data_IF_534363135192
#
_entry.id   IF_534363135192
#
_cell.length_a   1.000
_cell.length_b   1.000
_cell.length_c   1.000
_cell.angle_alpha   90.00
_cell.angle_beta   90.00
_cell.angle_gamma   90.00
#
_symmetry.space_group_name_H-M   'P 1'
#
loop_
_entity.id
_entity.type
_entity.pdbx_description
1 polymer ?
#
# COMPACT_ATOMS: atom_id res chain seq x y z
N UNK A 1 5.35 22.70 -7.21
CA UNK A 1 4.50 21.94 -7.85
C UNK A 1 5.19 21.08 -7.58
N UNK A 2 5.89 20.95 -9.31
CA UNK A 2 6.72 19.90 -9.62
C UNK A 2 8.13 18.94 -8.31
N UNK A 3 8.22 20.13 -7.72
CA UNK A 3 8.69 19.20 -6.18
C UNK A 3 7.94 18.03 -5.31
N UNK A 4 6.23 18.70 -5.43
CA UNK A 4 5.54 17.60 -4.77
C UNK A 4 5.25 16.58 -5.88
N UNK A 5 5.37 16.56 -6.96
CA UNK A 5 5.35 15.37 -7.87
C UNK A 5 6.64 14.29 -7.53
N UNK A 6 8.05 15.04 -7.59
CA UNK A 6 8.80 14.74 -7.59
C UNK A 6 8.71 13.59 -5.95
N UNK A 7 8.48 14.10 -5.27
CA UNK A 7 8.56 13.58 -3.70
C UNK A 7 7.41 12.74 -3.68
N UNK A 8 6.24 12.73 -4.18
CA UNK A 8 5.02 11.91 -4.54
C UNK A 8 5.86 10.68 -5.64
N UNK A 9 6.43 10.70 -6.44
CA UNK A 9 6.94 9.50 -7.46
C UNK A 9 8.52 8.82 -6.54
N UNK A 10 8.91 9.45 -5.25
CA UNK A 10 9.87 8.62 -4.36
C UNK A 10 9.45 8.29 -4.01
N UNK A 11 8.62 8.28 -2.92
CA UNK A 11 7.65 7.85 -2.13
C UNK A 11 6.74 6.64 -2.33
N UNK A 12 6.07 6.89 -3.80
CA UNK A 12 5.76 5.62 -4.02
C UNK A 12 6.35 4.48 -4.81
N UNK A 13 7.62 5.05 -5.27
CA UNK A 13 8.59 4.13 -6.17
C UNK A 13 9.29 2.98 -4.55
N UNK A 14 9.57 4.04 -3.63
CA UNK A 14 10.65 3.33 -2.31
C UNK A 14 9.24 2.14 -1.69
N UNK A 15 8.14 2.88 -1.42
CA UNK A 15 7.23 2.24 -0.90
C UNK A 15 7.13 0.32 -2.00
N UNK A 16 6.93 0.63 -3.45
CA UNK A 16 6.66 -0.33 -3.86
C UNK A 16 7.50 -1.31 -3.66
N UNK A 17 8.87 -0.76 -4.06
CA UNK A 17 10.11 -1.20 -3.48
C UNK A 17 10.28 -2.22 -2.58
N UNK A 18 9.76 -1.45 -0.67
CA UNK A 18 10.10 -2.36 0.24
C UNK A 18 9.26 -2.82 0.45
N UNK A 19 7.80 -2.83 0.02
CA UNK A 19 6.83 -3.90 0.01
C UNK A 19 6.95 -5.24 -0.86
N UNK A 20 7.86 -4.95 -2.10
CA UNK A 20 8.32 -6.26 -2.80
C UNK A 20 9.37 -6.55 -2.16
N UNK A 21 10.44 -6.25 -1.82
CA UNK A 21 11.09 -6.80 -0.54
C UNK A 21 11.33 -7.40 0.54
N UNK A 22 9.81 -6.95 1.61
CA UNK A 22 9.51 -7.44 2.49
C UNK A 22 8.38 -9.09 1.72
N UNK A 23 7.90 -9.12 0.36
CA UNK A 23 7.25 -9.96 0.04
C UNK A 23 8.38 -11.52 -0.29
N UNK A 24 9.24 -10.85 -0.61
CA UNK A 24 10.29 -12.01 -1.20
C UNK A 24 10.97 -12.37 0.14
N UNK A 25 11.24 -11.33 1.41
CA UNK A 25 11.69 -12.05 2.79
C UNK A 25 10.84 -13.26 2.86
N UNK A 26 9.43 -12.61 3.40
CA UNK A 26 8.41 -13.25 3.70
C UNK A 26 8.55 -14.89 2.84
N UNK A 27 8.62 -15.09 1.41
CA UNK A 27 9.06 -16.50 0.94
C UNK A 27 9.64 -16.84 1.47
N UNK A 28 11.33 -16.41 1.14
CA UNK A 28 12.39 -16.86 1.40
C UNK A 28 12.33 -17.75 2.91
N UNK A 29 11.41 -16.98 4.06
CA UNK A 29 10.96 -17.28 5.52
C UNK A 29 10.59 -18.53 5.57
N UNK A 30 9.49 -18.74 4.41
CA UNK A 30 8.88 -19.85 4.27
C UNK A 30 9.47 -21.14 3.66
N UNK A 31 10.00 -20.86 3.15
CA UNK A 31 11.05 -22.11 3.15
C UNK A 31 11.93 -22.24 3.98
N UNK A 32 12.96 -21.52 4.83
CA UNK A 32 13.75 -21.48 5.34
C UNK A 32 13.23 -21.60 6.80
N UNK A 33 12.85 -21.11 7.77
CA UNK A 33 12.29 -21.02 8.69
C UNK A 33 11.54 -22.05 10.37
N UNK A 34 11.90 -23.12 9.49
CA UNK A 34 11.80 -24.02 10.40
C UNK A 34 10.37 -24.23 11.02
N UNK A 35 10.34 -23.79 12.43
CA UNK A 35 8.87 -23.86 13.11
C UNK A 35 8.38 -22.86 13.30
N UNK A 36 8.52 -21.65 12.10
CA UNK A 36 7.84 -20.69 11.88
C UNK A 36 7.51 -20.40 10.41
N UNK A 37 7.13 -21.67 9.61
CA UNK A 37 7.08 -21.73 8.16
C UNK A 37 5.39 -21.09 8.06
N UNK A 38 4.67 -21.52 8.40
CA UNK A 38 3.27 -21.02 8.07
C UNK A 38 2.96 -19.84 8.70
N UNK A 39 3.59 -19.27 9.78
CA UNK A 39 3.55 -17.68 9.82
C UNK A 39 4.08 -16.76 8.11
N UNK A 40 5.13 -17.51 7.94
CA UNK A 40 6.35 -16.66 6.83
C UNK A 40 5.46 -17.11 5.52
N UNK A 41 4.47 -18.48 5.23
CA UNK A 41 3.73 -18.83 4.15
C UNK A 41 2.29 -18.09 4.26
N UNK A 42 1.64 -17.63 5.36
CA UNK A 42 0.81 -17.06 5.31
C UNK A 42 0.96 -15.14 5.39
N UNK A 43 2.16 -14.97 5.54
CA UNK A 43 2.55 -13.36 5.30
C UNK A 43 3.14 -13.31 3.88
N UNK A 44 3.69 -14.13 3.30
CA UNK A 44 4.09 -14.15 1.87
C UNK A 44 2.76 -14.03 1.09
N UNK A 45 1.77 -15.30 1.02
CA UNK A 45 0.41 -15.37 0.50
C UNK A 45 -0.79 -13.71 0.95
N UNK A 46 -0.61 -12.98 2.10
CA UNK A 46 -1.08 -11.96 2.25
C UNK A 46 0.37 -10.62 1.56
N UNK A 47 1.21 -10.30 1.06
CA UNK A 47 1.89 -9.50 0.87
C UNK A 47 1.92 -9.75 -0.79
N UNK A 48 2.00 -10.87 -1.37
CA UNK A 48 2.09 -10.78 -2.54
C UNK A 48 1.31 -10.12 -4.04
N UNK A 49 -0.65 -10.28 -3.18
CA UNK A 49 -0.77 -9.55 -4.23
C UNK A 49 -1.05 -8.42 -3.92
N UNK A 50 -0.40 -7.37 -2.93
CA UNK A 50 -0.47 -6.10 -2.56
C UNK A 50 1.14 -5.26 -3.45
N UNK A 51 1.81 -6.42 -3.53
CA UNK A 51 3.36 -6.37 -4.06
C UNK A 51 3.30 -6.26 -5.83
N UNK A 52 1.93 -7.36 -5.99
CA UNK A 52 2.03 -6.74 -7.19
C UNK A 52 0.88 -5.61 -7.38
N UNK A 53 -0.36 -5.35 -6.81
CA UNK A 53 -1.14 -4.56 -7.79
C UNK A 53 -1.01 -2.96 -6.93
N UNK A 54 -0.25 -2.79 -6.01
CA UNK A 54 -0.03 -1.15 -5.85
C UNK A 54 1.23 -1.10 -6.38
N UNK A 55 2.61 -1.99 -6.47
CA UNK A 55 3.23 -1.67 -7.17
C UNK A 55 2.69 -1.22 -8.57
N UNK A 56 2.04 -1.82 -9.40
CA UNK A 56 1.84 -1.73 -10.88
C UNK A 56 0.67 -0.76 -11.10
N UNK A 57 0.02 -0.25 -10.07
CA UNK A 57 -0.63 1.16 -10.26
C UNK A 57 0.55 2.22 -9.88
N UNK A 58 1.20 1.89 -8.79
CA UNK A 58 2.21 3.19 -8.40
C UNK A 58 3.31 3.16 -9.91
N UNK A 59 3.52 2.54 -10.43
CA UNK A 59 4.38 2.57 -11.58
C UNK A 59 3.21 3.44 -12.64
N UNK A 60 2.38 2.88 -13.12
CA UNK A 60 1.47 3.90 -14.26
C UNK A 60 1.77 5.34 -12.97
N UNK A 61 1.18 5.87 -11.76
CA UNK A 61 1.00 6.87 -11.46
C UNK A 61 2.84 8.01 -11.63
N UNK A 62 3.64 6.99 -11.52
CA UNK A 62 4.65 7.44 -11.18
C UNK A 62 5.18 7.61 -12.69
N UNK A 63 5.02 7.02 -13.97
CA UNK A 63 5.58 7.15 -15.10
C UNK A 63 4.43 8.69 -15.80
N UNK A 64 3.69 8.61 -15.33
CA UNK A 64 2.23 9.46 -15.52
C UNK A 64 2.48 11.31 -15.24
N UNK A 65 3.39 10.88 -13.81
CA UNK A 65 4.27 12.25 -12.86
C UNK A 65 5.07 12.32 -13.63
N UNK A 66 5.88 11.64 -14.05
CA UNK A 66 7.24 12.14 -14.71
C UNK A 66 6.91 12.44 -16.07
N UNK A 67 5.48 12.36 -16.74
CA UNK A 67 5.55 13.21 -18.55
C UNK A 67 4.89 14.36 -17.85
N UNK A 68 4.02 14.74 -16.84
CA UNK A 68 3.85 15.72 -16.43
C UNK A 68 4.61 16.80 -15.95
N UNK A 69 6.15 15.99 -15.07
CA UNK A 69 7.27 17.10 -14.73
C UNK A 69 8.03 17.49 -16.12
N UNK A 70 7.75 16.71 -17.26
CA UNK A 70 8.46 17.73 -18.65
C UNK A 70 7.67 18.70 -19.26
N UNK A 71 6.43 18.99 -18.70
CA UNK A 71 5.23 19.58 -19.33
C UNK A 71 4.59 19.15 -20.87
N UNK A 72 5.01 20.07 -21.91
CA UNK A 72 4.79 19.53 -23.23
C UNK A 72 5.65 18.05 -23.74
N UNK A 73 6.38 18.60 -23.32
CA UNK A 73 8.12 17.76 -24.21
C UNK A 73 7.78 16.25 -23.71
N UNK A 74 7.12 16.33 -22.70
CA UNK A 74 6.91 14.64 -22.09
C UNK A 74 5.65 13.91 -22.75
N UNK A 75 5.18 14.45 -23.45
CA UNK A 75 4.05 14.03 -24.49
C UNK A 75 4.84 13.70 -26.09
N UNK A 76 6.15 14.61 -26.05
CA UNK A 76 6.86 14.36 -27.29
C UNK A 76 7.45 12.77 -27.01
N UNK A 77 7.40 12.04 -27.99
CA UNK A 77 8.04 10.52 -28.02
C UNK A 77 9.59 10.76 -28.13
N UNK A 78 10.25 11.76 -28.84
CA UNK A 78 11.90 12.43 -29.11
C UNK A 78 12.52 12.09 -26.63
N UNK A 79 11.58 12.54 -26.07
CA UNK A 79 12.21 12.77 -24.81
C UNK A 79 12.24 11.36 -24.03
N UNK A 80 11.48 10.38 -24.74
CA UNK A 80 10.93 8.72 -23.76
C UNK A 80 10.34 9.25 -22.44
N UNK A 81 9.86 10.36 -22.23
CA UNK A 81 8.75 10.14 -20.70
C UNK A 81 7.38 9.29 -20.92
N UNK A 82 7.04 9.01 -22.15
CA UNK A 82 5.64 8.48 -23.17
C UNK A 82 5.97 7.07 -23.25
N UNK A 83 6.80 7.07 -23.10
CA UNK A 83 7.09 5.48 -23.33
C UNK A 83 7.50 4.62 -22.36
N UNK A 84 7.59 5.50 -20.76
CA UNK A 84 7.92 4.66 -19.79
C UNK A 84 6.23 4.43 -19.12
N UNK A 85 5.52 5.60 -19.42
CA UNK A 85 3.18 5.24 -19.20
C UNK A 85 3.43 4.08 -19.91
N UNK A 86 3.45 4.05 -21.48
CA UNK A 86 2.94 2.92 -22.12
C UNK A 86 3.78 1.50 -21.58
N UNK A 87 4.58 1.36 -21.48
CA UNK A 87 5.32 0.28 -20.74
C UNK A 87 4.83 -0.58 -19.22
N UNK A 88 4.33 0.69 -18.30
CA UNK A 88 4.60 0.67 -16.86
C UNK A 88 2.41 0.08 -17.39
N UNK A 89 1.75 0.34 -18.45
CA UNK A 89 0.55 0.27 -18.52
C UNK A 89 0.12 -1.39 -18.55
N UNK A 90 1.04 -2.24 -18.87
CA UNK A 90 0.69 -3.84 -19.28
C UNK A 90 0.62 -4.66 -17.74
N UNK A 91 1.60 -3.55 -16.77
CA UNK A 91 1.68 -4.19 -15.91
C UNK A 91 0.62 -4.65 -14.31
N UNK A 92 -0.32 -3.74 -14.81
CA UNK A 92 -1.75 -3.63 -14.12
C UNK A 92 -2.65 -5.14 -14.44
N UNK A 93 -2.56 -5.68 -15.76
CA UNK A 93 -3.35 -5.84 -16.32
C UNK A 93 -2.85 -7.70 -16.61
N UNK A 94 -1.81 -7.77 -16.66
CA UNK A 94 -1.13 -9.29 -17.02
C UNK A 94 -1.14 -9.88 -15.51
N UNK A 95 -1.20 -10.94 -15.43
CA UNK A 95 -0.53 -12.11 -14.60
C UNK A 95 -2.10 -11.72 -13.33
N UNK A 96 -3.00 -11.90 -13.70
CA UNK A 96 -4.12 -11.50 -12.68
C UNK A 96 -4.45 -9.90 -12.57
N UNK A 97 -5.42 -9.48 -13.54
CA UNK A 97 -5.88 -7.77 -13.17
C UNK A 97 -5.44 -7.43 -11.53
N UNK A 98 -4.72 -6.40 -11.34
CA UNK A 98 -5.27 -5.46 -10.26
C UNK A 98 -6.53 -5.64 -9.54
N UNK A 99 -7.57 -5.81 -10.12
CA UNK A 99 -9.26 -5.78 -9.43
C UNK A 99 -9.22 -7.23 -8.71
N UNK A 100 -8.59 -8.28 -9.91
CA UNK A 100 -8.89 -9.68 -9.54
C UNK A 100 -7.61 -9.95 -8.58
N UNK A 101 -6.21 -9.25 -8.01
CA UNK A 101 -5.77 -9.40 -6.88
C UNK A 101 -6.08 -8.68 -6.48
N UNK A 102 -7.03 -7.39 -6.22
CA UNK A 102 -7.86 -7.38 -4.84
C UNK A 102 -8.56 -8.07 -4.02
N UNK A 103 -9.45 -8.73 -5.06
CA UNK A 103 -10.79 -9.43 -4.74
C UNK A 103 -9.91 -11.18 -4.60
N UNK A 104 -8.85 -11.90 -4.65
CA UNK A 104 -7.65 -12.72 -3.89
C UNK A 104 -7.02 -12.11 -2.67
N UNK A 105 -6.84 -10.96 -2.26
CA UNK A 105 -6.37 -10.15 -1.23
C UNK A 105 -7.96 -10.14 0.05
N UNK A 106 -8.75 -9.64 -0.75
CA UNK A 106 -10.39 -9.43 0.63
C UNK A 106 -11.03 -11.22 0.58
N UNK A 107 -11.06 -11.99 -0.23
CA UNK A 107 -11.41 -13.22 -0.07
C UNK A 107 -10.75 -14.12 0.54
N UNK A 108 -9.81 -14.35 0.29
CA UNK A 108 -8.65 -15.49 0.09
C UNK A 108 -7.58 -15.12 0.97
N UNK A 109 -6.94 -14.12 1.17
CA UNK A 109 -5.51 -13.96 2.07
C UNK A 109 -5.91 -13.27 3.76
N UNK A 110 -6.81 -12.35 3.63
CA UNK A 110 -7.43 -11.62 4.51
C UNK A 110 -8.15 -12.80 5.55
N UNK A 111 -8.91 -14.03 5.39
CA UNK A 111 -8.99 -15.03 6.08
C UNK A 111 -7.80 -16.02 6.76
N UNK A 112 -7.18 -15.86 6.85
CA UNK A 112 -6.42 -16.79 6.73
C UNK A 112 -5.72 -16.61 8.25
N UNK A 113 -5.86 -18.05 8.87
CA UNK A 113 -6.17 -18.17 10.38
C UNK A 113 -6.80 -17.59 11.32
N UNK A 114 -8.12 -17.16 10.33
CA UNK A 114 -9.20 -16.56 10.95
C UNK A 114 -9.29 -14.88 10.90
N UNK A 115 -7.93 -14.31 10.14
CA UNK A 115 -7.79 -13.25 10.30
C UNK A 115 -6.85 -12.79 11.08
N UNK A 116 -6.13 -13.98 12.05
CA UNK A 116 -4.86 -13.45 13.24
C UNK A 116 -3.98 -13.45 12.32
N UNK A 117 -3.45 -13.62 11.38
CA UNK A 117 -2.25 -13.24 10.02
C UNK A 117 -2.42 -11.84 9.85
N UNK A 118 -3.65 -11.66 9.81
CA UNK A 118 -3.67 -9.76 8.86
C UNK A 118 -3.19 -9.01 10.19
N UNK A 119 -4.11 -9.59 11.11
CA UNK A 119 -4.28 -8.45 12.75
C UNK A 119 -3.25 -8.24 13.43
N UNK A 120 -2.06 -9.78 13.33
CA UNK A 120 -0.80 -9.60 13.79
C UNK A 120 0.38 -8.97 13.26
N UNK A 121 0.06 -9.09 11.51
CA UNK A 121 0.70 -7.70 11.17
C UNK A 121 0.66 -6.39 11.31
N UNK A 122 -0.97 -6.11 11.36
CA UNK A 122 -1.28 -4.62 11.75
C UNK A 122 -0.85 -4.14 13.04
N UNK A 123 -0.36 -5.19 14.09
CA UNK A 123 0.26 -4.98 15.39
C UNK A 123 1.49 -4.12 15.05
N UNK A 124 2.12 -5.59 14.29
CA UNK A 124 4.04 -5.24 14.06
C UNK A 124 3.74 -3.38 13.22
N UNK A 125 2.85 -3.22 12.19
CA UNK A 125 2.60 -1.53 11.54
C UNK A 125 2.98 -0.76 12.85
N UNK A 126 2.13 -0.97 14.19
CA UNK A 126 1.46 -0.44 14.82
C UNK A 126 2.95 -0.11 16.15
N UNK A 127 3.79 -1.12 16.19
CA UNK A 127 5.16 -1.20 16.85
C UNK A 127 6.05 -0.56 16.03
N UNK A 128 5.53 -0.18 14.30
CA UNK A 128 6.74 1.05 13.82
C UNK A 128 6.39 2.06 14.31
N UNK A 129 4.98 2.68 14.25
CA UNK A 129 4.74 3.97 14.40
C UNK A 129 4.70 4.54 15.65
N UNK A 130 4.93 3.21 17.07
CA UNK A 130 5.36 3.47 18.27
C UNK A 130 6.88 4.06 18.42
N UNK A 131 7.98 3.14 17.42
CA UNK A 131 9.13 3.30 17.79
C UNK A 131 9.46 4.78 16.66
N UNK A 132 8.41 5.15 16.28
CA UNK A 132 9.17 6.42 15.40
C UNK A 132 8.32 7.88 16.13
N UNK A 133 7.68 7.48 17.38
CA UNK A 133 6.90 7.92 18.62
C UNK A 133 7.84 8.10 19.46
N UNK A 134 8.87 7.38 19.82
CA UNK A 134 9.74 7.31 21.03
C UNK A 134 11.08 7.34 20.91
N UNK A 135 11.37 7.70 19.08
CA UNK A 135 12.62 7.79 18.72
C UNK A 135 13.57 8.97 19.21
N UNK A 136 12.31 9.99 19.70
CA UNK A 136 12.77 11.43 19.51
C UNK A 136 14.11 12.20 18.39
N UNK A 137 14.20 11.24 17.48
CA UNK A 137 14.77 12.14 16.57
C UNK A 137 14.39 13.25 15.34
N UNK A 138 14.75 14.07 15.11
CA UNK A 138 14.34 15.74 15.23
C UNK A 138 13.93 15.43 13.50
N UNK A 139 12.54 16.24 12.75
CA UNK A 139 12.43 15.81 11.88
C UNK A 139 11.69 14.93 11.09
N UNK A 140 10.37 13.90 12.55
CA UNK A 140 9.36 12.87 11.85
C UNK A 140 8.71 13.91 11.80
N UNK A 141 8.57 15.04 12.58
CA UNK A 141 7.12 16.16 12.60
C UNK A 141 6.03 15.48 13.14
N UNK A 142 4.80 15.52 12.14
CA UNK A 142 3.19 14.56 12.14
C UNK A 142 3.49 13.09 11.81
N UNK A 143 4.60 12.89 11.71
CA UNK A 143 4.60 10.91 11.20
C UNK A 143 4.42 10.03 11.94
N UNK A 144 4.23 9.99 13.23
CA UNK A 144 3.87 9.07 14.43
C UNK A 144 1.90 8.83 14.23
N UNK A 145 1.49 10.07 14.29
CA UNK A 145 0.18 10.56 14.49
C UNK A 145 -0.42 10.30 13.51
N UNK A 146 -0.06 10.32 11.84
CA UNK A 146 -0.39 10.13 10.76
C UNK A 146 -0.08 8.53 9.87
N UNK A 147 0.73 8.26 10.76
CA UNK A 147 1.10 6.13 10.52
C UNK A 147 -0.27 5.68 11.59
N UNK A 148 -0.41 6.32 12.75
CA UNK A 148 -1.93 5.69 13.85
C UNK A 148 -2.77 5.86 13.30
N UNK A 149 -3.12 6.80 12.45
CA UNK A 149 -4.35 7.16 11.84
C UNK A 149 -4.92 6.24 10.83
N UNK A 150 -3.38 5.91 10.02
CA UNK A 150 -3.47 5.39 8.52
C UNK A 150 -4.20 4.17 9.09
N UNK A 151 -3.07 3.19 10.30
CA UNK A 151 -3.26 1.60 10.46
C UNK A 151 -4.38 1.97 11.36
N UNK A 152 -5.17 2.33 12.08
CA UNK A 152 -6.28 2.40 12.75
C UNK A 152 -7.50 2.48 11.44
N UNK A 153 -7.31 3.33 9.98
CA UNK A 153 -7.77 2.68 8.74
C UNK A 153 -8.20 1.55 8.44
N UNK A 154 -6.71 1.23 8.32
CA UNK A 154 -6.34 -0.46 7.63
C UNK A 154 -7.26 -1.59 8.89
N UNK A 155 -7.03 -1.42 10.39
CA UNK A 155 -7.40 -2.23 11.27
C UNK A 155 -9.26 -2.45 10.81
N UNK A 156 -9.91 -1.15 11.03
CA UNK A 156 -11.56 -0.95 10.84
C UNK A 156 -11.66 -1.68 9.36
N UNK A 157 -11.31 -0.96 8.29
CA UNK A 157 -11.61 -1.58 7.26
C UNK A 157 -11.09 -3.54 6.98
N UNK A 158 -9.88 -3.63 7.79
CA UNK A 158 -9.93 -5.21 7.73
C UNK A 158 -10.72 -5.59 8.37
N UNK A 159 -11.31 -5.29 9.81
CA UNK A 159 -12.43 -5.62 10.92
C UNK A 159 -13.46 -5.84 9.88
N UNK A 160 -13.98 -4.95 9.53
CA UNK A 160 -15.05 -4.71 8.48
C UNK A 160 -15.42 -6.10 7.41
N UNK A 161 -14.30 -5.76 6.60
CA UNK A 161 -14.33 -6.93 5.44
C UNK A 161 -14.48 -8.39 6.21
N UNK A 162 -13.53 -8.46 6.92
CA UNK A 162 -13.57 -9.98 7.84
C UNK A 162 -14.98 -10.24 8.24
N UNK A 163 -15.43 -9.56 8.90
CA UNK A 163 -17.51 -9.39 9.32
C UNK A 163 -18.02 -9.79 8.13
N UNK A 164 -18.10 -8.94 7.11
CA UNK A 164 -18.95 -9.27 5.89
C UNK A 164 -18.85 -10.59 5.25
N UNK A 165 -17.59 -11.20 5.21
CA UNK A 165 -17.07 -12.43 4.92
C UNK A 165 -17.50 -13.58 5.73
N UNK A 166 -17.59 -13.22 6.79
CA UNK A 166 -18.52 -14.07 7.87
C UNK A 166 -20.10 -14.04 7.77
N UNK A 167 -19.99 -13.02 7.62
CA UNK A 167 -22.02 -12.53 7.12
C UNK A 167 -22.35 -13.01 5.83
N UNK A 168 -21.65 -14.04 5.23
CA UNK A 168 -21.75 -14.25 3.98
C UNK A 168 -22.23 -12.79 2.73
N UNK A 169 -21.65 -11.79 3.12
CA UNK A 169 -22.00 -10.43 2.18
C UNK A 169 -21.23 -10.22 1.12
N UNK A 170 -21.21 -11.21 0.06
CA UNK A 170 -20.13 -11.07 -0.77
C UNK A 170 -20.18 -10.04 -2.15
N UNK A 171 -21.08 -9.36 -2.03
CA UNK A 171 -20.90 -7.84 -2.73
C UNK A 171 -20.56 -6.71 -2.32
N UNK A 172 -20.86 -6.45 -0.64
CA UNK A 172 -20.08 -5.64 0.18
C UNK A 172 -18.51 -5.86 0.45
N UNK A 173 -18.51 -7.48 0.28
CA UNK A 173 -16.67 -7.77 0.29
C UNK A 173 -16.34 -7.00 -1.15
N UNK A 174 -16.78 -7.64 -2.27
CA UNK A 174 -16.14 -7.33 -3.18
C UNK A 174 -16.00 -5.80 -4.19
N UNK A 175 -17.65 -4.95 -3.29
CA UNK A 175 -17.05 -3.26 -3.42
C UNK A 175 -16.32 -2.61 -2.71
N UNK A 176 -15.48 -3.11 -2.07
CA UNK A 176 -14.95 -3.21 -1.01
C UNK A 176 -13.03 -3.20 -1.27
N UNK A 177 -12.82 -4.00 -2.24
CA UNK A 177 -11.67 -4.82 -2.39
C UNK A 177 -10.76 -3.81 -2.94
N UNK A 178 -10.77 -2.95 -4.19
CA UNK A 178 -9.85 -2.26 -4.46
C UNK A 178 -9.86 -0.98 -3.76
N UNK A 179 -10.54 -0.72 -3.15
CA UNK A 179 -10.37 0.61 -2.01
C UNK A 179 -9.35 0.07 -1.09
N UNK A 180 -9.41 -1.08 -0.10
CA UNK A 180 -8.70 -1.76 0.89
C UNK A 180 -7.66 -2.17 0.39
N UNK A 181 -7.64 -2.76 -1.21
CA UNK A 181 -6.00 -3.07 -1.61
C UNK A 181 -4.93 -1.47 -1.69
N UNK A 182 -5.07 -0.59 -2.28
CA UNK A 182 -5.11 0.68 -1.96
C UNK A 182 -4.70 1.30 -0.78
N UNK A 183 -5.37 1.16 -0.02
CA UNK A 183 -5.50 1.18 1.29
C UNK A 183 -4.17 0.37 2.12
N UNK A 184 -4.40 -0.40 1.97
CA UNK A 184 -3.26 -1.26 2.95
C UNK A 184 -1.59 -0.93 1.96
N UNK A 185 -1.51 -1.05 0.88
CA UNK A 185 -0.33 -0.47 0.35
C UNK A 185 0.39 0.62 0.21
N UNK A 186 -0.64 2.16 1.21
CA UNK A 186 0.01 3.28 1.33
C UNK A 186 0.03 3.26 2.70
N UNK A 187 -0.73 2.25 3.68
CA UNK A 187 0.26 2.62 4.73
C UNK A 187 1.67 1.47 5.09
N UNK A 188 1.80 0.15 4.30
CA UNK A 188 2.83 -0.10 4.02
C UNK A 188 3.97 0.68 3.48
N UNK A 189 3.21 1.62 2.73
CA UNK A 189 4.62 2.55 2.09
C UNK A 189 4.89 3.39 3.00
N UNK A 190 4.01 4.29 4.26
CA UNK A 190 4.71 4.75 5.35
C UNK A 190 4.74 4.31 6.43
N UNK A 191 4.89 2.92 6.73
CA UNK A 191 5.28 2.22 7.76
C UNK A 191 6.71 1.91 7.14
N UNK A 192 6.83 1.17 5.84
CA UNK A 192 8.23 0.69 5.51
C UNK A 192 9.35 1.92 5.50
N UNK A 193 8.71 2.54 4.75
CA UNK A 193 9.87 4.48 4.72
C UNK A 193 10.28 4.85 6.33
N UNK A 194 9.36 4.68 7.34
CA UNK A 194 8.94 5.08 8.83
C UNK A 194 10.39 3.84 9.49
N UNK A 195 9.99 2.62 8.98
CA UNK A 195 10.81 1.65 9.83
C UNK A 195 12.48 1.87 8.54
N UNK A 196 12.50 2.06 7.53
CA UNK A 196 13.83 2.73 6.64
C UNK A 196 14.31 3.99 7.68
N UNK A 197 14.03 5.02 7.86
CA UNK A 197 14.23 6.15 8.77
C UNK A 197 14.99 6.08 10.13
N UNK A 198 14.15 4.93 10.43
CA UNK A 198 14.23 4.55 11.81
C UNK A 198 16.04 3.80 12.15
N UNK A 199 15.79 3.13 10.73
CA UNK A 199 17.22 2.46 10.43
C UNK A 199 18.82 3.31 11.20
N UNK A 200 19.65 2.46 11.91
CA UNK A 200 20.89 3.09 11.62
C UNK A 200 21.74 2.75 10.45
N UNK A 201 22.29 3.59 10.00
CA UNK A 201 23.38 3.25 8.94
C UNK A 201 24.13 4.70 8.80
N UNK A 202 25.73 3.94 8.92
CA UNK A 202 26.43 4.73 8.41
C UNK A 202 26.78 5.39 6.72
N UNK A 203 25.89 5.74 6.01
CA UNK A 203 25.37 5.93 4.89
C UNK A 203 25.82 7.78 4.64
N UNK A 204 25.20 8.22 5.70
CA UNK A 204 24.86 9.97 6.18
C UNK A 204 23.37 10.04 5.28
N UNK A 205 22.58 8.59 5.10
CA UNK A 205 21.26 8.78 4.88
C UNK A 205 20.16 9.00 5.29
N UNK A 206 20.19 8.86 7.07
CA UNK A 206 18.93 9.16 7.67
C UNK A 206 18.15 10.25 7.71
N UNK A 207 18.93 11.81 7.19
CA UNK A 207 17.89 13.12 7.24
C UNK A 207 17.27 12.78 6.58
N UNK A 208 17.50 12.00 5.24
CA UNK A 208 16.73 12.10 3.87
C UNK A 208 15.81 11.01 3.85
N UNK A 209 16.31 10.13 4.35
CA UNK A 209 14.87 8.79 4.64
C UNK A 209 13.62 9.56 5.27
N UNK A 210 14.01 10.18 6.66
CA UNK A 210 13.45 11.15 7.80
C UNK A 210 12.43 11.92 6.99
N UNK A 211 13.03 13.18 6.21
CA UNK A 211 12.13 13.72 5.18
C UNK A 211 11.30 13.22 4.71
N UNK A 212 11.98 12.04 3.84
CA UNK A 212 10.74 11.18 2.98
C UNK A 212 9.39 10.40 3.83
N UNK A 213 9.65 9.90 4.63
CA UNK A 213 8.99 9.62 5.62
C UNK A 213 8.07 10.66 6.33
N UNK A 214 8.07 11.48 6.83
CA UNK A 214 7.58 12.61 6.84
C UNK A 214 6.77 13.40 5.66
N UNK A 215 7.21 13.36 4.49
CA UNK A 215 6.42 13.72 3.20
C UNK A 215 5.45 12.70 2.75
N UNK A 216 5.70 11.34 2.95
CA UNK A 216 4.61 10.68 3.06
C UNK A 216 3.97 10.25 3.82
N UNK A 217 3.77 10.37 5.30
CA UNK A 217 2.83 10.79 5.84
C UNK A 217 2.16 12.03 6.10
N UNK A 218 2.78 13.07 5.59
CA UNK A 218 1.82 13.84 6.12
C UNK A 218 0.54 14.06 4.71
N UNK A 219 1.64 13.84 3.45
CA UNK A 219 0.71 14.02 2.22
C UNK A 219 -0.10 13.17 1.62
N UNK A 220 0.08 12.10 2.02
CA UNK A 220 0.13 10.51 0.97
C UNK A 220 -0.91 9.73 2.23
N UNK A 221 -0.99 9.98 3.58
CA UNK A 221 -1.57 8.51 4.11
C UNK A 221 -2.75 9.72 4.43
N UNK A 222 -3.18 10.63 4.14
CA UNK A 222 -4.52 11.29 4.45
C UNK A 222 -6.08 10.37 3.53
N UNK A 223 -5.12 9.46 2.52
CA UNK A 223 -5.98 9.26 1.37
C UNK A 223 -6.73 8.00 2.41
N UNK A 224 -5.97 7.51 3.18
CA UNK A 224 -6.78 6.04 3.63
C UNK A 224 -7.82 6.23 4.41
N UNK A 225 -8.26 7.30 5.04
CA UNK A 225 -9.57 7.71 5.55
C UNK A 225 -10.52 7.28 4.71
N UNK A 226 -10.44 8.10 3.44
CA UNK A 226 -11.80 8.11 2.30
C UNK A 226 -11.54 6.65 1.62
N UNK A 227 -10.60 6.13 1.87
CA UNK A 227 -10.66 4.52 1.26
C UNK A 227 -11.31 3.79 2.56
N UNK A 228 -10.90 3.66 3.57
CA UNK A 228 -11.78 3.33 4.32
C UNK A 228 -12.97 3.00 4.06
N UNK A 229 -13.56 4.58 3.65
CA UNK A 229 -14.93 5.19 4.06
C UNK A 229 -15.60 4.23 2.98
N UNK A 230 -14.72 4.26 1.62
CA UNK A 230 -15.10 3.62 0.41
C UNK A 230 -15.80 1.83 0.87
N UNK A 231 -14.46 1.32 1.55
CA UNK A 231 -15.10 -0.23 1.72
C UNK A 231 -15.69 -0.74 2.59
N UNK A 232 -16.19 0.57 3.86
CA UNK A 232 -17.02 0.29 4.61
C UNK A 232 -18.61 0.89 4.36
N UNK A 233 -18.48 1.68 3.63
CA UNK A 233 -19.81 2.52 3.40
C UNK A 233 -20.32 2.45 1.52
N UNK A 234 -19.36 2.17 0.98
CA UNK A 234 -19.59 2.18 -0.42
C UNK A 234 -20.39 1.30 -1.32
N UNK A 235 -20.86 0.35 -0.78
CA UNK A 235 -21.62 -0.92 -1.51
C UNK A 235 -22.82 -0.32 -1.74
N UNK A 236 -23.48 0.09 -0.84
CA UNK A 236 -25.18 0.14 -0.68
C UNK A 236 -25.48 1.51 -2.68
N UNK A 237 -24.29 2.48 -2.37
CA UNK A 237 -24.33 3.64 -3.72
C UNK A 237 -23.86 3.05 -5.25
N UNK A 238 -23.09 1.59 -4.53
CA UNK A 238 -22.44 1.40 -6.24
C UNK A 238 -23.57 0.08 -7.04
N UNK A 239 -24.09 -0.52 -5.56
CA UNK A 239 -25.16 -1.20 -6.27
C UNK A 239 -26.06 -0.03 -6.53
N UNK A 240 -26.98 0.61 -6.09
CA UNK A 240 -27.66 2.11 -6.79
C UNK A 240 -27.66 2.37 -8.31
N UNK A 241 -26.24 2.55 -8.50
CA UNK A 241 -25.86 3.07 -9.34
C UNK A 241 -25.78 2.12 -11.05
N UNK A 242 -25.98 0.90 -10.51
CA UNK A 242 -25.47 -0.08 -11.64
C UNK A 242 -26.49 0.36 -12.80
N UNK A 243 -27.86 0.82 -12.13
CA UNK A 243 -28.78 0.87 -13.34
C UNK A 243 -28.47 2.30 -14.47
N UNK A 244 -27.17 2.55 -14.74
CA UNK A 244 -26.47 3.21 -15.35
C UNK A 244 -25.51 2.65 -16.60
N UNK A 245 -25.55 1.12 -16.43
CA UNK A 245 -24.49 0.16 -16.98
C UNK A 245 -25.21 -0.51 -17.56
N UNK A 246 -27.20 -0.85 -17.40
CA UNK A 246 -27.85 -1.81 -18.41
C UNK A 246 -28.02 -0.84 -19.52
#
# INVERSE_FOLDING_TARGET
DVARMLLTMKALTQGARAISYACAHAIDMSHRAGGDRRHWQERAALLTPIAKSFSTDAGVDVASLGIQVHGGMGFIEETGAARYLRDARIAPIYEGTNGIQAIDLVTRKLPLSGGGQVKGFIAELTEIAGAVRNSNLPGFGEAAARLDAAIADLDEATAWLLKMLADDKAAEVLSGATPYQRLFGLVLTGSYLAKGALAESNDGGGVNRIALCRFTAENLLAETAALRDRVVNGAASLAAARILLA
#
